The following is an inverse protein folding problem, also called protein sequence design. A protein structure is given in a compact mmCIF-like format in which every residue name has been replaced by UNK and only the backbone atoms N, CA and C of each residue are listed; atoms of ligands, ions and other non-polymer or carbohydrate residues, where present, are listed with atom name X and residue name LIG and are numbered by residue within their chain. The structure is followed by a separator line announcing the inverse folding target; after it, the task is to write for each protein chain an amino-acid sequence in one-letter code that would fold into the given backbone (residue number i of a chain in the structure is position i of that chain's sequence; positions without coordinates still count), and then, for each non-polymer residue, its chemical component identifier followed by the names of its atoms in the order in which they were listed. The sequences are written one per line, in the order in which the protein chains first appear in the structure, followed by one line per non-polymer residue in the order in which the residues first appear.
data_IF_489347372024
#
_entry.id   IF_489347372024
#
_cell.length_a   1.000
_cell.length_b   1.000
_cell.length_c   1.000
_cell.angle_alpha   90.00
_cell.angle_beta   90.00
_cell.angle_gamma   90.00
#
_symmetry.space_group_name_H-M   'P 1'
#
loop_
_entity.id
_entity.type
_entity.pdbx_description
1 polymer ?
#
# COMPACT_ATOMS: atom_id res chain seq x y z
N UNK A 1 -8.87 -11.84 17.68
CA UNK A 1 -8.78 -10.33 16.91
C UNK A 1 -10.21 -10.52 15.89
N UNK A 2 -10.99 -9.35 15.29
CA UNK A 2 -11.78 -9.21 14.46
C UNK A 2 -11.20 -9.53 12.61
N UNK A 3 -11.53 -10.26 12.01
CA UNK A 3 -11.20 -10.43 10.55
C UNK A 3 -11.86 -8.90 9.85
N UNK A 4 -10.96 -7.86 9.53
CA UNK A 4 -11.61 -6.84 9.29
C UNK A 4 -11.99 -6.99 7.66
N UNK A 5 -12.97 -7.08 7.20
CA UNK A 5 -12.99 -7.48 5.60
C UNK A 5 -13.28 -6.27 4.71
N UNK A 6 -12.25 -6.67 3.45
CA UNK A 6 -12.04 -5.28 2.85
C UNK A 6 -13.52 -4.85 2.09
N UNK A 7 -14.67 -5.63 2.16
CA UNK A 7 -15.71 -5.35 2.10
C UNK A 7 -16.80 -6.41 2.24
N UNK A 8 -18.23 -6.33 2.62
CA UNK A 8 -19.20 -6.79 3.12
C UNK A 8 -20.57 -6.59 2.30
N UNK A 9 -21.39 -7.82 1.92
CA UNK A 9 -22.65 -7.43 1.47
C UNK A 9 -23.47 -8.36 1.68
N UNK A 10 -24.57 -8.16 1.77
CA UNK A 10 -25.72 -8.98 2.01
C UNK A 10 -27.14 -8.77 0.57
N UNK A 11 -27.27 -9.95 -0.07
CA UNK A 11 -27.97 -9.88 -1.31
C UNK A 11 -29.34 -9.56 -1.54
N UNK A 12 -30.16 -9.46 -0.11
CA UNK A 12 -31.43 -9.89 -0.07
C UNK A 12 -31.89 -8.42 0.14
N UNK A 13 -30.84 -7.38 0.54
CA UNK A 13 -31.54 -5.80 0.41
C UNK A 13 -31.38 -5.40 -0.88
N UNK A 14 -30.86 -5.93 -1.88
CA UNK A 14 -30.74 -5.26 -3.14
C UNK A 14 -31.58 -6.20 -4.46
N UNK A 15 -32.60 -7.12 -4.12
CA UNK A 15 -33.68 -8.07 -4.47
C UNK A 15 -34.66 -7.26 -4.42
N UNK A 16 -35.51 -7.42 -5.64
CA UNK A 16 -37.09 -7.37 -5.21
C UNK A 16 -37.86 -8.36 -4.96
N UNK A 17 -38.91 -8.24 -4.34
CA UNK A 17 -39.45 -9.33 -3.45
C UNK A 17 -39.49 -10.72 -3.94
N UNK A 18 -40.05 -10.56 -5.45
CA UNK A 18 -40.17 -12.18 -6.04
C UNK A 18 -38.46 -13.04 -6.22
N UNK A 19 -37.61 -12.03 -6.26
CA UNK A 19 -36.14 -12.30 -6.70
C UNK A 19 -35.35 -12.88 -5.39
N UNK A 20 -36.01 -12.12 -3.88
CA UNK A 20 -35.94 -12.60 -2.78
C UNK A 20 -36.34 -14.12 -2.52
N UNK A 21 -37.93 -13.87 -3.06
CA UNK A 21 -38.57 -15.46 -3.12
C UNK A 21 -37.64 -16.60 -3.44
N UNK A 22 -37.42 -16.09 -5.04
CA UNK A 22 -36.90 -17.14 -5.66
C UNK A 22 -35.29 -17.12 -5.30
N UNK A 23 -34.65 -16.53 -4.37
CA UNK A 23 -33.28 -16.56 -4.00
C UNK A 23 -33.57 -17.88 -2.77
N UNK A 24 -34.65 -17.90 -2.00
CA UNK A 24 -34.74 -18.37 -0.49
C UNK A 24 -35.22 -19.58 -1.26
N UNK A 25 -35.97 -19.88 -2.41
CA UNK A 25 -36.33 -21.36 -3.28
C UNK A 25 -34.98 -22.17 -3.78
N UNK A 26 -33.53 -21.16 -4.03
CA UNK A 26 -32.82 -21.72 -4.72
C UNK A 26 -32.30 -23.09 -3.64
N UNK A 27 -32.08 -24.24 -4.49
CA UNK A 27 -31.33 -25.43 -3.56
C UNK A 27 -29.56 -25.08 -3.27
N UNK A 28 -29.21 -25.47 -2.47
CA UNK A 28 -27.90 -25.27 -2.01
C UNK A 28 -26.61 -25.23 -2.57
N UNK A 29 -27.07 -25.94 -3.70
CA UNK A 29 -25.46 -25.94 -4.64
C UNK A 29 -25.88 -24.26 -5.96
N UNK A 30 -27.60 -24.66 -6.20
CA UNK A 30 -27.76 -23.31 -6.92
C UNK A 30 -27.09 -21.93 -5.90
N UNK A 31 -27.39 -21.93 -4.79
CA UNK A 31 -26.72 -21.02 -4.14
C UNK A 31 -25.50 -20.18 -4.12
N UNK A 32 -24.99 -21.75 -4.01
CA UNK A 32 -23.48 -21.64 -4.31
C UNK A 32 -22.81 -21.14 -5.40
N UNK A 33 -23.29 -21.81 -6.66
CA UNK A 33 -22.90 -21.03 -7.95
C UNK A 33 -23.31 -19.69 -8.25
N UNK A 34 -24.78 -19.45 -7.47
CA UNK A 34 -24.44 -17.90 -7.71
C UNK A 34 -23.44 -17.25 -7.05
N UNK A 35 -23.58 -17.03 -5.98
CA UNK A 35 -22.22 -16.48 -5.22
C UNK A 35 -20.81 -16.46 -5.56
N UNK A 36 -20.64 -18.06 -6.24
CA UNK A 36 -19.37 -18.22 -6.87
C UNK A 36 -19.22 -16.52 -7.63
N UNK A 37 -20.38 -17.09 -8.74
CA UNK A 37 -20.52 -16.38 -10.17
C UNK A 37 -20.70 -14.88 -9.95
N UNK A 38 -21.47 -14.18 -8.78
CA UNK A 38 -21.49 -12.76 -8.60
C UNK A 38 -19.83 -12.70 -8.10
N UNK A 39 -19.06 -13.44 -7.07
CA UNK A 39 -17.68 -12.79 -6.27
C UNK A 39 -16.81 -12.76 -7.73
N UNK A 40 -17.20 -13.80 -8.78
CA UNK A 40 -16.28 -13.65 -9.63
C UNK A 40 -16.19 -12.54 -10.10
N UNK A 41 -17.90 -11.84 -11.18
CA UNK A 41 -17.83 -10.75 -11.49
C UNK A 41 -17.77 -8.95 -10.64
N UNK A 42 -17.67 -9.19 -9.40
CA UNK A 42 -17.41 -8.62 -8.64
C UNK A 42 -15.86 -8.35 -8.72
N UNK A 43 -15.20 -9.56 -9.06
CA UNK A 43 -13.50 -9.45 -8.56
C UNK A 43 -13.16 -9.19 -10.75
N UNK A 44 -13.91 -9.39 -11.15
CA UNK A 44 -13.59 -8.35 -12.82
C UNK A 44 -13.80 -7.16 -12.93
N UNK A 45 -14.77 -6.76 -12.41
CA UNK A 45 -14.91 -5.06 -12.24
C UNK A 45 -13.99 -4.59 -11.15
N UNK A 46 -13.39 -5.11 -9.80
CA UNK A 46 -12.26 -4.96 -9.47
C UNK A 46 -10.97 -4.62 -9.93
N UNK A 47 -10.67 -5.43 -10.88
CA UNK A 47 -9.62 -5.58 -11.53
C UNK A 47 -9.67 -4.73 -12.43
N UNK A 48 -10.55 -4.27 -13.45
CA UNK A 48 -10.88 -3.07 -13.78
C UNK A 48 -10.48 -2.07 -13.52
N UNK A 49 -11.31 -1.87 -12.36
CA UNK A 49 -11.14 -0.47 -11.20
C UNK A 49 -9.52 -0.39 -11.63
N UNK A 50 -9.07 -0.85 -10.94
CA UNK A 50 -7.28 -1.16 -10.92
C UNK A 50 -6.77 -0.96 -12.10
N UNK A 51 -6.83 -1.49 -13.84
CA UNK A 51 -6.32 -1.47 -14.46
C UNK A 51 -6.83 -0.44 -14.82
N UNK A 52 -7.84 0.68 -14.60
CA UNK A 52 -8.13 1.80 -15.17
C UNK A 52 -7.77 3.37 -14.07
N UNK A 53 -7.02 2.31 -12.90
CA UNK A 53 -6.96 3.71 -11.64
C UNK A 53 -7.87 4.20 -11.48
N UNK A 54 -8.99 3.41 -10.80
CA UNK A 54 -10.39 4.06 -10.52
C UNK A 54 -10.55 3.56 -9.13
N UNK A 55 -11.28 4.95 -8.12
CA UNK A 55 -12.04 4.09 -7.24
C UNK A 55 -13.30 3.73 -7.16
N UNK A 56 -14.26 3.36 -6.34
CA UNK A 56 -15.38 3.02 -6.46
C UNK A 56 -16.43 4.28 -6.95
N UNK A 57 -16.01 5.17 -6.37
CA UNK A 57 -17.13 6.63 -6.92
C UNK A 57 -16.64 7.42 -8.25
N UNK A 58 -15.58 6.57 -8.72
CA UNK A 58 -15.07 7.08 -9.91
C UNK A 58 -14.21 7.60 -9.95
N UNK A 59 -13.72 8.33 -9.24
CA UNK A 59 -12.68 8.98 -8.83
C UNK A 59 -11.24 8.42 -9.09
N UNK A 60 -10.12 9.28 -9.59
CA UNK A 60 -9.04 8.31 -9.92
C UNK A 60 -7.83 8.08 -8.72
N UNK A 61 -7.20 6.95 -8.77
CA UNK A 61 -6.52 7.12 -7.94
C UNK A 61 -5.59 7.46 -7.45
N UNK A 62 -5.17 8.19 -6.10
CA UNK A 62 -4.01 9.20 -5.54
C UNK A 62 -2.82 8.43 -6.23
N UNK A 63 -1.95 9.58 -6.70
CA UNK A 63 -0.77 9.37 -7.38
C UNK A 63 0.26 8.55 -6.47
N UNK A 64 1.23 7.89 -7.52
CA UNK A 64 2.79 7.42 -6.73
C UNK A 64 3.67 8.49 -6.66
N UNK A 65 4.18 8.41 -5.44
CA UNK A 65 5.11 9.41 -5.05
C UNK A 65 6.35 9.56 -5.80
N UNK A 66 6.98 10.13 -6.09
CA UNK A 66 8.16 10.07 -7.03
C UNK A 66 8.18 10.44 -8.60
N UNK A 67 9.33 10.60 -8.83
CA UNK A 67 9.05 11.46 -10.19
C UNK A 67 10.05 10.34 -11.55
N UNK A 68 10.19 8.74 -11.19
CA UNK A 68 11.27 7.97 -12.01
C UNK A 68 10.06 7.17 -13.30
N UNK A 69 11.24 7.51 -14.20
CA UNK A 69 10.43 6.77 -15.83
C UNK A 69 9.95 5.30 -15.55
N UNK A 70 9.03 4.96 -16.07
CA UNK A 70 8.39 3.51 -16.27
C UNK A 70 7.78 3.36 -15.05
N UNK A 71 6.65 4.03 -14.32
CA UNK A 71 5.71 3.47 -13.42
C UNK A 71 4.49 3.03 -13.78
N UNK A 72 5.17 1.68 -13.25
CA UNK A 72 3.57 0.49 -13.85
C UNK A 72 2.59 0.83 -12.71
N UNK A 73 1.12 1.05 -13.21
CA UNK A 73 -0.11 1.42 -12.55
C UNK A 73 -0.03 0.74 -10.84
N UNK A 74 -0.70 1.46 -10.09
CA UNK A 74 -0.68 1.02 -8.97
C UNK A 74 -2.27 0.29 -8.87
N UNK A 75 -1.59 -1.02 -7.96
CA UNK A 75 -2.14 -2.15 -7.26
C UNK A 75 -2.13 -3.41 -8.54
N UNK A 76 -1.78 -2.63 -9.74
CA UNK A 76 -1.77 -3.60 -10.85
C UNK A 76 -1.33 -5.61 -10.52
N UNK A 77 -0.25 -5.60 -9.77
CA UNK A 77 0.00 -6.63 -9.08
C UNK A 77 -0.88 -7.60 -8.13
N UNK A 78 -1.60 -6.60 -7.34
CA UNK A 78 -2.34 -6.71 -6.37
C UNK A 78 -3.75 -7.38 -6.89
N UNK A 79 -4.40 -6.77 -7.54
CA UNK A 79 -5.58 -6.94 -8.43
C UNK A 79 -5.46 -8.58 -9.34
N UNK A 80 -4.11 -8.81 -9.62
CA UNK A 80 -3.89 -9.97 -10.25
C UNK A 80 -3.67 -11.39 -9.55
N UNK A 81 -3.70 -11.29 -7.99
CA UNK A 81 -3.73 -12.12 -7.12
C UNK A 81 -4.97 -12.42 -6.19
N UNK A 82 -6.07 -11.48 -6.46
CA UNK A 82 -6.98 -11.58 -6.06
C UNK A 82 -7.65 -12.84 -6.35
N UNK A 83 -8.62 -13.91 -5.37
CA UNK A 83 -9.55 -14.61 -5.48
C UNK A 83 -10.86 -14.85 -5.11
N UNK A 84 -11.65 -15.91 -5.55
CA UNK A 84 -12.55 -16.45 -4.19
C UNK A 84 -11.71 -17.38 -3.43
N UNK A 85 -11.71 -16.86 -2.13
CA UNK A 85 -10.86 -17.40 -1.16
C UNK A 85 -11.73 -18.73 -0.42
N UNK A 86 -12.75 -18.10 -0.09
CA UNK A 86 -14.31 -18.61 0.26
C UNK A 86 -15.36 -19.36 -0.39
N UNK A 87 -16.12 -20.25 0.03
CA UNK A 87 -17.59 -20.09 -0.61
C UNK A 87 -18.51 -21.73 -0.51
N UNK A 88 -19.51 -21.03 0.10
CA UNK A 88 -20.89 -22.10 0.58
C UNK A 88 -22.07 -21.74 -0.09
N UNK A 89 -23.10 -22.33 0.64
CA UNK A 89 -24.39 -21.75 -0.04
C UNK A 89 -24.99 -20.47 0.63
N UNK A 90 -24.51 -20.02 1.15
CA UNK A 90 -24.66 -18.73 2.32
C UNK A 90 -23.79 -17.67 2.20
N UNK A 91 -22.53 -17.74 2.36
CA UNK A 91 -21.38 -16.72 1.73
C UNK A 91 -20.36 -16.63 0.76
N UNK A 92 -20.18 -16.05 -0.10
CA UNK A 92 -18.51 -16.34 -0.61
C UNK A 92 -17.89 -15.13 -0.73
N UNK A 93 -16.54 -14.73 -0.07
CA UNK A 93 -15.13 -13.89 0.25
C UNK A 93 -14.48 -14.14 -0.72
N UNK A 94 -14.23 -12.23 -1.27
CA UNK A 94 -13.08 -12.70 -2.32
C UNK A 94 -11.63 -11.92 -1.62
N UNK A 95 -10.93 -12.09 -1.43
CA UNK A 95 -9.53 -12.02 -1.16
C UNK A 95 -8.15 -12.36 -1.79
N UNK A 96 -7.17 -12.39 -1.12
CA UNK A 96 -5.98 -13.02 -1.14
C UNK A 96 -5.83 -14.34 -0.25
N UNK A 97 -4.91 -15.50 -0.86
CA UNK A 97 -4.60 -16.40 -0.35
C UNK A 97 -3.55 -16.07 0.91
N UNK A 98 -2.72 -15.65 0.57
CA UNK A 98 -1.55 -14.94 1.34
C UNK A 98 -2.02 -13.97 2.33
N UNK A 99 -1.37 -14.02 3.63
CA UNK A 99 -2.02 -12.91 4.56
C UNK A 99 -1.38 -11.71 4.53
N UNK A 100 -0.09 -11.42 3.87
CA UNK A 100 0.88 -10.44 4.01
C UNK A 100 -0.09 -9.34 2.90
N UNK A 101 0.03 -10.02 1.37
CA UNK A 101 -1.20 -9.65 0.19
C UNK A 101 -2.36 -9.43 0.98
N UNK A 102 -3.27 -10.02 1.83
CA UNK A 102 -4.33 -9.25 2.17
C UNK A 102 -4.72 -8.34 2.98
N UNK A 103 -3.39 -8.12 3.85
CA UNK A 103 -2.65 -7.16 4.73
C UNK A 103 -2.42 -5.66 3.70
N UNK A 104 -1.74 -5.77 3.00
CA UNK A 104 -1.45 -4.89 2.06
C UNK A 104 -2.99 -4.27 1.44
N UNK A 105 -3.14 -5.55 1.06
CA UNK A 105 -4.70 -4.98 0.16
C UNK A 105 -5.75 -3.86 1.34
N UNK A 106 -6.00 -4.24 2.39
CA UNK A 106 -6.67 -3.72 3.42
C UNK A 106 -6.06 -2.33 3.58
N UNK A 107 -4.83 -2.36 3.97
CA UNK A 107 -4.01 -1.10 3.88
C UNK A 107 -4.23 -0.32 2.82
N UNK A 108 -4.00 -0.18 1.52
CA UNK A 108 -4.43 0.11 0.23
C UNK A 108 -6.22 0.50 0.26
N UNK A 109 -6.79 -0.17 0.64
CA UNK A 109 -8.34 -0.16 0.39
C UNK A 109 -8.83 0.99 1.04
N UNK A 110 -8.52 1.03 2.54
CA UNK A 110 -9.05 1.76 3.56
C UNK A 110 -7.94 3.51 3.83
N UNK A 111 -6.96 3.37 3.56
CA UNK A 111 -5.67 4.24 3.77
C UNK A 111 -5.53 4.21 5.19
N UNK A 112 -3.98 4.26 5.86
CA UNK A 112 -3.91 3.96 6.96
C UNK A 112 -2.43 5.40 6.93
N UNK A 113 -2.62 6.07 8.40
CA UNK A 113 -1.70 6.79 9.01
C UNK A 113 -0.42 5.99 9.73
N UNK A 114 0.82 6.08 9.43
CA UNK A 114 1.68 5.49 10.49
C UNK A 114 2.98 6.02 11.13
N UNK A 115 2.96 6.76 12.40
CA UNK A 115 4.11 7.43 12.99
C UNK A 115 5.16 6.63 12.96
N UNK A 116 6.50 7.39 12.08
CA UNK A 116 7.48 6.33 12.25
C UNK A 116 8.85 6.80 13.05
N UNK A 117 9.22 6.19 13.61
CA UNK A 117 10.40 7.15 14.43
C UNK A 117 12.14 6.65 13.34
N UNK A 118 12.72 7.61 13.90
CA UNK A 118 14.21 7.62 13.61
C UNK A 118 15.31 6.23 14.16
N UNK A 119 14.57 5.48 14.98
CA UNK A 119 15.17 4.70 15.59
C UNK A 119 14.68 3.28 15.40
N UNK A 120 13.32 3.27 14.68
CA UNK A 120 12.67 2.24 14.29
C UNK A 120 13.91 2.06 12.64
N UNK A 121 13.71 3.40 11.76
CA UNK A 121 14.77 2.99 10.48
C UNK A 121 15.89 2.56 11.06
N UNK A 122 16.85 3.16 12.03
CA UNK A 122 17.77 2.74 12.17
C UNK A 122 18.24 1.29 12.27
N UNK A 123 17.35 0.64 13.30
CA UNK A 123 16.89 -0.54 13.37
C UNK A 123 16.65 -1.50 12.20
N UNK A 124 15.56 -1.25 10.80
CA UNK A 124 15.65 -1.30 9.88
C UNK A 124 16.82 -1.54 8.91
N UNK A 125 17.56 0.14 8.99
CA UNK A 125 18.48 0.02 7.04
C UNK A 125 19.94 -0.31 8.12
N UNK A 126 20.15 -1.42 7.56
CA UNK A 126 21.51 -2.12 8.25
C UNK A 126 22.29 -1.42 7.11
N UNK A 127 23.39 -0.66 7.47
CA UNK A 127 24.42 -0.20 6.47
C UNK A 127 25.59 -1.15 6.89
N UNK A 128 26.09 -1.48 5.64
CA UNK A 128 27.69 -2.25 6.02
C UNK A 128 28.66 -1.51 6.50
N UNK A 129 29.60 -2.23 7.17
CA UNK A 129 31.16 -1.67 7.76
C UNK A 129 31.57 -0.95 6.32
N UNK A 130 32.28 -0.14 6.60
CA UNK A 130 33.05 0.59 5.87
C UNK A 130 32.72 1.52 4.37
N UNK A 131 31.27 1.64 4.47
CA UNK A 131 30.69 2.24 3.34
C UNK A 131 30.84 4.08 3.88
N UNK A 132 31.35 4.80 2.48
CA UNK A 132 32.27 5.92 2.46
C UNK A 132 30.91 7.08 2.77
N UNK A 133 30.96 8.06 3.40
CA UNK A 133 30.23 9.24 3.81
C UNK A 133 29.38 9.31 2.06
N UNK A 134 28.28 9.54 2.40
CA UNK A 134 27.29 10.23 1.69
C UNK A 134 27.24 11.51 1.21
N UNK A 135 27.05 12.21 -0.46
CA UNK A 135 27.37 13.33 -0.51
C UNK A 135 26.17 14.06 0.40
N UNK A 136 25.43 13.76 0.96
CA UNK A 136 24.59 14.66 1.50
C UNK A 136 24.88 14.65 3.27
N UNK A 137 25.64 13.81 3.25
CA UNK A 137 26.80 13.68 4.81
C UNK A 137 28.09 15.04 4.93
N UNK A 138 28.39 14.44 3.79
CA UNK A 138 29.82 15.44 3.06
C UNK A 138 29.38 16.92 3.24
N UNK A 139 27.97 17.07 2.31
CA UNK A 139 27.75 18.66 2.60
C UNK A 139 27.13 18.82 3.88
N UNK A 140 26.37 18.19 4.20
CA UNK A 140 26.49 18.77 6.29
C UNK A 140 27.25 18.80 6.98
N UNK A 141 28.56 18.02 7.28
CA UNK A 141 29.62 18.22 7.74
C UNK A 141 30.51 19.69 7.17
N UNK A 142 30.87 19.72 5.95
CA UNK A 142 31.09 21.29 5.88
C UNK A 142 30.21 22.47 5.62
N UNK A 143 28.54 22.10 6.02
CA UNK A 143 28.36 23.56 6.09
C UNK A 143 27.99 23.59 7.82
N UNK A 144 27.86 22.71 8.98
CA UNK A 144 28.67 22.45 9.94
C UNK A 144 30.16 22.62 10.32
N UNK A 145 30.12 23.12 9.40
CA UNK A 145 32.31 24.38 9.84
C UNK A 145 33.31 22.40 10.07
N UNK A 146 32.69 21.55 9.90
CA UNK A 146 33.81 20.17 9.98
C UNK A 146 34.95 21.04 9.32
N UNK A 147 36.30 20.69 10.13
CA UNK A 147 37.78 20.92 9.91
C UNK A 147 38.43 19.71 9.93
N UNK A 148 39.22 18.94 9.41
CA UNK A 148 40.00 18.07 9.37
C UNK A 148 41.54 18.25 8.96
N UNK A 149 42.66 17.71 9.78
CA UNK A 149 43.58 17.73 9.32
C UNK A 149 43.93 16.57 8.23
N UNK A 150 44.38 17.77 7.13
CA UNK A 150 44.89 16.95 5.38
C UNK A 150 46.62 17.01 5.36
N UNK A 151 46.49 16.25 4.68
CA UNK A 151 48.49 15.72 4.76
C UNK A 151 49.15 16.86 3.63
N UNK A 152 49.90 16.76 4.08
CA UNK A 152 50.68 18.58 3.71
C UNK A 152 50.15 19.83 3.93
N UNK A 153 49.34 19.57 4.82
CA UNK A 153 48.80 21.34 5.38
C UNK A 153 49.21 21.03 6.32
N UNK A 154 49.63 21.93 7.42
CA UNK A 154 50.42 22.74 8.67
C UNK A 154 48.83 22.96 9.84
N UNK A 155 48.26 23.57 9.16
CA UNK A 155 46.50 23.70 10.10
C UNK A 155 45.63 22.93 9.56
N UNK A 156 44.27 22.65 10.37
CA UNK A 156 42.66 22.14 10.10
C UNK A 156 42.24 22.85 9.42
N UNK A 157 41.88 22.63 8.39
CA UNK A 157 41.55 22.82 7.14
C UNK A 157 39.71 22.36 7.11
N UNK A 158 39.01 23.61 6.16
CA UNK A 158 37.41 22.52 5.74
C UNK A 158 37.75 21.96 4.36
N UNK A 159 37.70 20.58 4.22
CA UNK A 159 38.25 20.02 3.08
C UNK A 159 36.85 20.08 2.28
N UNK A 160 37.04 19.49 1.30
CA UNK A 160 36.70 19.39 0.24
C UNK A 160 34.82 18.36 -0.01
N UNK A 161 33.86 17.92 -0.64
CA UNK A 161 32.94 17.03 -0.41
C UNK A 161 33.70 15.66 -1.27
N UNK A 162 34.17 15.65 -1.84
CA UNK A 162 35.31 14.36 -2.32
C UNK A 162 36.00 13.71 -1.45
N UNK A 163 36.89 14.67 -0.66
CA UNK A 163 37.91 14.39 0.33
C UNK A 163 37.28 13.81 1.28
N UNK A 164 35.97 14.39 1.90
CA UNK A 164 35.15 13.66 2.94
C UNK A 164 34.89 11.74 2.35
N UNK A 165 34.16 12.02 1.85
CA UNK A 165 33.34 10.93 1.02
C UNK A 165 34.95 9.98 1.12
N UNK A 166 35.98 10.01 0.52
CA UNK A 166 37.06 8.86 0.64
C UNK A 166 37.75 8.93 1.78
N UNK A 167 37.82 10.42 2.74
CA UNK A 167 38.46 9.24 4.45
C UNK A 167 37.65 9.82 5.11
N UNK A 168 36.37 9.83 5.11
CA UNK A 168 35.32 9.94 6.04
C UNK A 168 34.05 8.57 5.63
N UNK A 169 34.09 7.62 6.79
CA UNK A 169 32.80 6.42 6.68
C UNK A 169 32.17 6.85 6.93
N UNK A 170 30.58 6.40 6.60
CA UNK A 170 29.24 6.75 7.00
C UNK A 170 28.80 6.93 8.35
N UNK A 171 29.62 5.98 9.67
CA UNK A 171 29.00 5.88 10.58
C UNK A 171 29.67 7.17 11.47
N UNK A 172 31.30 7.58 10.83
CA UNK A 172 32.04 8.36 11.71
C UNK A 172 31.48 9.64 11.33
N UNK A 173 31.06 9.87 9.98
CA UNK A 173 29.96 11.20 9.42
C UNK A 173 29.15 11.34 10.34
N UNK A 174 28.03 10.15 10.52
CA UNK A 174 26.98 10.33 11.48
C UNK A 174 26.96 11.06 12.71
N UNK A 175 27.94 10.32 13.10
CA UNK A 175 28.16 10.90 14.73
C UNK A 175 29.10 12.19 14.82
N UNK A 176 29.82 12.51 13.88
CA UNK A 176 30.60 13.92 13.47
C UNK A 176 29.47 14.94 13.56
N UNK A 177 28.61 14.70 12.28
CA UNK A 177 26.87 15.22 11.97
C UNK A 177 26.49 16.07 13.39
N UNK A 178 25.98 14.80 14.49
CA UNK A 178 25.74 14.75 15.61
C UNK A 178 26.12 15.93 16.62
N UNK A 179 27.72 15.66 16.77
CA UNK A 179 28.20 16.21 17.74
C UNK A 179 28.37 18.38 17.18
N UNK A 180 28.75 18.24 15.54
CA UNK A 180 28.79 19.98 15.65
C UNK A 180 27.27 19.98 15.06
N UNK A 181 25.93 19.54 15.43
CA UNK A 181 25.02 19.92 15.30
C UNK A 181 24.84 20.13 16.63
N UNK A 182 25.00 19.70 17.55
CA UNK A 182 24.66 19.93 18.99
C UNK A 182 25.61 20.87 19.39
N UNK A 183 26.58 21.33 19.20
CA UNK A 183 27.47 22.67 19.29
C UNK A 183 27.14 23.89 18.85
N UNK A 184 26.16 23.80 17.52
CA UNK A 184 26.07 24.66 16.71
C UNK A 184 24.39 25.05 17.10
N UNK A 185 24.22 24.19 18.16
CA UNK A 185 22.11 24.36 18.37
C UNK A 185 21.16 24.14 17.23
N UNK A 186 22.28 23.45 15.97
CA UNK A 186 21.38 23.36 14.90
C UNK A 186 20.66 22.23 14.84
N UNK A 187 19.21 21.85 14.52
CA UNK A 187 18.39 20.49 14.89
C UNK A 187 18.94 19.16 14.26
N UNK A 188 19.06 18.44 14.88
CA UNK A 188 19.70 17.09 14.63
C UNK A 188 18.61 16.31 14.19
N UNK A 189 17.40 16.68 13.30
CA UNK A 189 16.53 16.08 12.46
C UNK A 189 15.16 15.62 13.10
N UNK A 190 14.32 15.60 12.13
CA UNK A 190 13.01 15.04 12.57
C UNK A 190 13.10 13.49 13.51
N UNK A 191 12.96 13.66 15.00
CA UNK A 191 12.81 12.46 15.42
C UNK A 191 12.01 11.26 15.09
N UNK A 192 11.11 12.20 14.67
CA UNK A 192 9.52 10.94 13.86
C UNK A 192 8.77 11.75 13.23
N UNK A 193 8.30 11.38 12.06
CA UNK A 193 6.93 11.66 10.94
C UNK A 193 6.03 11.23 10.69
N UNK A 194 5.18 11.31 10.12
CA UNK A 194 4.05 10.26 10.31
C UNK A 194 3.98 10.14 8.38
N UNK A 195 3.93 8.94 8.28
CA UNK A 195 3.74 8.42 6.73
C UNK A 195 2.19 8.12 6.26
N UNK A 196 1.31 8.90 5.81
CA UNK A 196 0.29 8.65 5.15
C UNK A 196 -0.02 8.30 3.77
N UNK A 197 -0.60 6.73 4.05
CA UNK A 197 -1.27 6.25 2.94
C UNK A 197 -2.57 6.22 2.44
N UNK A 198 -2.80 7.00 1.71
CA UNK A 198 -4.03 7.36 1.06
C UNK A 198 -4.73 6.21 0.24
N UNK A 199 -5.88 6.39 0.62
CA UNK A 199 -7.22 5.49 0.08
C UNK A 199 -7.58 5.52 -1.40
N UNK A 200 -7.65 3.93 -1.73
CA UNK A 200 -7.69 3.49 -2.97
C UNK A 200 -8.45 2.71 -2.92
N UNK A 201 -9.96 2.76 -3.06
CA UNK A 201 -11.06 1.76 -3.13
C UNK A 201 -11.64 0.99 -4.36
N UNK A 202 -11.09 0.10 -4.69
CA UNK A 202 -11.12 -0.19 -5.69
C UNK A 202 -12.45 -1.80 -5.80
N UNK A 203 -12.37 -2.41 -4.45
CA UNK A 203 -13.21 -3.86 -4.33
C UNK A 203 -14.39 -3.21 -3.57
N UNK A 204 -15.31 -3.85 -3.91
CA UNK A 204 -16.84 -3.16 -4.08
C UNK A 204 -17.93 -2.81 -5.51
N UNK A 205 -19.15 -2.27 -5.29
CA UNK A 205 -20.04 -1.99 -6.28
C UNK A 205 -19.51 -0.17 -6.25
N UNK A 206 -20.15 0.30 -7.29
CA UNK A 206 -20.22 1.92 -7.28
C UNK A 206 -21.59 2.40 -6.81
N UNK A 207 -22.87 1.48 -6.54
CA UNK A 207 -23.67 2.05 -6.06
C UNK A 207 -24.58 0.98 -5.59
N UNK A 208 -25.53 0.83 -4.62
CA UNK A 208 -26.56 -0.07 -4.36
C UNK A 208 -27.28 -0.56 -5.98
N UNK A 209 -27.92 0.67 -6.83
CA UNK A 209 -28.54 -0.12 -8.17
C UNK A 209 -27.68 -0.85 -8.90
N UNK A 210 -26.29 -0.47 -9.25
CA UNK A 210 -25.04 -1.22 -9.89
C UNK A 210 -25.12 -2.83 -9.00
N UNK A 211 -25.45 -3.06 -7.68
CA UNK A 211 -25.07 -4.12 -6.84
C UNK A 211 -26.43 -4.69 -7.45
N UNK A 212 -27.93 -4.74 -7.30
CA UNK A 212 -29.09 -5.20 -7.70
C UNK A 212 -28.90 -5.56 -8.98
N UNK A 213 -28.41 -4.44 -9.62
CA UNK A 213 -28.65 -5.36 -11.22
C UNK A 213 -27.58 -6.55 -11.79
N UNK A 214 -26.14 -6.61 -11.16
CA UNK A 214 -25.06 -7.14 -10.79
C UNK A 214 -25.91 -8.73 -10.50
N UNK A 215 -26.52 -8.66 -9.35
CA UNK A 215 -26.76 -10.09 -8.21
C UNK A 215 -28.05 -9.93 -9.05
N UNK A 216 -29.24 -9.59 -9.80
CA UNK A 216 -30.63 -10.04 -10.93
C UNK A 216 -30.11 -10.57 -12.17
N UNK A 217 -28.74 -10.23 -12.77
CA UNK A 217 -28.56 -10.59 -13.49
C UNK A 217 -28.14 -11.95 -13.55
N UNK A 218 -27.12 -12.21 -12.45
CA UNK A 218 -26.61 -13.42 -12.28
C UNK A 218 -27.61 -14.59 -11.84
N UNK A 219 -28.52 -14.44 -10.95
CA UNK A 219 -29.65 -14.88 -10.69
C UNK A 219 -30.51 -15.52 -11.92
N UNK A 220 -30.84 -14.60 -12.60
CA UNK A 220 -31.86 -14.92 -14.06
C UNK A 220 -30.96 -15.83 -14.78
N UNK A 221 -29.54 -15.77 -14.95
CA UNK A 221 -28.42 -16.58 -15.72
C UNK A 221 -28.76 -18.05 -15.14
N UNK A 222 -29.33 -18.22 -13.85
CA UNK A 222 -28.91 -19.61 -12.90
C UNK A 222 -29.78 -19.63 -12.98
N UNK A 223 -31.55 -19.26 -13.12
CA UNK A 223 -32.87 -20.14 -12.80
C UNK A 223 -32.70 -20.43 -14.66
N UNK A 224 -32.36 -19.12 -15.56
CA UNK A 224 -32.72 -19.85 -16.93
C UNK A 224 -31.37 -21.11 -17.41
N UNK A 225 -30.39 -21.23 -16.94
CA UNK A 225 -29.17 -22.18 -16.74
C UNK A 225 -29.72 -23.73 -17.09
N UNK A 226 -28.77 -24.15 -17.85
CA UNK A 226 -29.39 -25.81 -18.06
C UNK A 226 -28.46 -25.98 -16.47
N UNK A 227 -28.55 -27.44 -16.48
CA UNK A 227 -28.14 -27.57 -15.00
C UNK A 227 -26.65 -28.35 -14.88
#
# INVERSE_FOLDING_TARGET
MARRSTFELDARGYLAVDAQLALLALPPQLRRRLLNNVTKRVRTMSRRRVRDQQNLDGSPFEARKGSGKGKKKMEAGLAKLMVVTRVSADEAELGWKNALTRWVAAQQHHGVSERRTAAQMRRWNKTPPGLAATDKQAKRLRRLGFRARQAGKKTLTRPSVAWIQEHVNYAKAGLLIRILDDERSESSGAQSWEITLPKRQFIGVNTDRDTSLLINQVLQQILHSPR
#
